data_IF_625886017876
#
_entry.id   IF_625886017876
#
_cell.length_a   1.000
_cell.length_b   1.000
_cell.length_c   1.000
_cell.angle_alpha   90.00
_cell.angle_beta   90.00
_cell.angle_gamma   90.00
#
_symmetry.space_group_name_H-M   'P 1'
#
loop_
_entity.id
_entity.type
_entity.pdbx_description
1 polymer ?
#
# COMPACT_ATOMS: atom_id res chain seq x y z
N UNK A 1 -5.08 6.94 -16.44
CA UNK A 1 -3.61 6.19 -16.06
C UNK A 1 -3.68 5.40 -16.95
N UNK A 2 -2.84 5.02 -17.79
CA UNK A 2 -2.59 3.54 -18.85
C UNK A 2 -2.34 2.45 -18.12
N UNK A 3 -3.32 1.07 -18.82
CA UNK A 3 -2.80 0.08 -18.04
C UNK A 3 -1.83 -0.29 -17.35
N UNK A 4 -0.46 0.37 -18.18
CA UNK A 4 0.50 -0.01 -17.67
C UNK A 4 1.09 0.42 -16.28
N UNK A 5 0.76 1.88 -16.21
CA UNK A 5 1.12 2.87 -15.64
C UNK A 5 0.78 2.08 -14.31
N UNK A 6 -0.55 1.56 -14.39
CA UNK A 6 -1.33 1.31 -13.19
C UNK A 6 -1.17 0.11 -12.38
N UNK A 7 -0.44 -0.89 -13.28
CA UNK A 7 0.13 -2.13 -12.89
C UNK A 7 1.34 -2.00 -12.21
N UNK A 8 2.48 -0.63 -13.19
CA UNK A 8 3.70 -0.54 -13.03
C UNK A 8 3.55 0.32 -11.04
N UNK A 9 2.45 0.98 -10.96
CA UNK A 9 2.33 1.65 -9.59
C UNK A 9 2.03 -0.04 -8.49
N UNK A 10 0.93 -0.57 -8.92
CA UNK A 10 0.71 -1.26 -8.13
C UNK A 10 2.04 -2.25 -7.63
N UNK A 11 2.89 -2.14 -8.75
CA UNK A 11 3.87 -3.82 -8.77
C UNK A 11 5.21 -2.46 -7.68
N UNK A 12 5.40 -1.21 -7.53
CA UNK A 12 5.76 -0.70 -7.07
C UNK A 12 5.58 -0.56 -5.34
N UNK A 13 4.24 -0.98 -5.00
CA UNK A 13 3.57 -0.64 -3.97
C UNK A 13 4.13 -2.08 -2.54
N UNK A 14 3.51 -3.16 -4.12
CA UNK A 14 4.49 -4.37 -3.28
C UNK A 14 5.82 -4.85 -3.31
N UNK A 15 6.73 -4.15 -4.19
CA UNK A 15 8.03 -3.49 -3.32
C UNK A 15 8.53 -3.20 -2.80
N UNK A 16 7.56 -2.01 -2.31
CA UNK A 16 8.17 -1.03 -0.73
C UNK A 16 7.71 -2.37 0.26
N UNK A 17 6.11 -3.10 0.15
CA UNK A 17 5.65 -3.69 0.93
C UNK A 17 6.91 -4.96 1.12
N UNK A 18 7.55 -5.22 0.58
CA UNK A 18 8.63 -6.53 0.59
C UNK A 18 9.85 -6.33 1.48
N UNK A 19 10.04 -4.66 1.37
CA UNK A 19 11.27 -4.41 1.87
C UNK A 19 10.83 -4.10 3.39
N UNK A 20 9.52 -3.59 3.60
CA UNK A 20 9.16 -3.35 4.82
C UNK A 20 8.71 -4.87 5.92
N UNK A 21 8.77 -5.54 4.91
CA UNK A 21 8.81 -6.98 5.92
C UNK A 21 9.54 -7.15 5.82
N UNK A 22 10.79 -7.43 5.39
CA UNK A 22 11.91 -7.79 5.49
C UNK A 22 12.64 -7.13 6.18
N UNK A 23 12.52 -5.82 6.76
CA UNK A 23 12.96 -5.09 7.90
C UNK A 23 12.47 -5.47 9.39
N UNK A 24 11.32 -5.99 9.13
CA UNK A 24 10.14 -6.47 10.47
C UNK A 24 10.40 -8.02 9.81
N UNK A 25 11.28 -9.09 9.66
CA UNK A 25 11.26 -9.99 10.02
C UNK A 25 12.53 -10.36 11.22
N UNK A 26 13.60 -9.51 11.43
CA UNK A 26 14.73 -9.51 12.61
C UNK A 26 13.99 -8.66 13.55
N UNK A 27 13.97 -9.12 14.98
CA UNK A 27 13.37 -9.10 15.97
C UNK A 27 14.48 -9.10 17.03
N UNK A 28 15.13 -8.66 17.95
CA UNK A 28 14.91 -7.34 18.34
C UNK A 28 15.48 -6.30 16.87
N UNK A 29 14.70 -5.34 16.49
CA UNK A 29 15.61 -4.52 15.44
C UNK A 29 16.12 -3.12 15.54
N UNK A 30 17.45 -2.82 15.09
CA UNK A 30 18.02 -1.40 15.72
C UNK A 30 17.20 -0.42 15.42
N UNK A 31 17.68 0.74 16.37
CA UNK A 31 17.01 2.01 15.64
C UNK A 31 17.25 2.63 14.63
N UNK A 32 18.21 2.05 13.30
CA UNK A 32 17.94 2.59 12.35
C UNK A 32 17.04 1.76 11.55
N UNK A 33 16.70 0.56 11.71
CA UNK A 33 15.51 -0.01 10.91
C UNK A 33 14.34 -0.04 11.41
N UNK A 34 13.92 0.45 12.63
CA UNK A 34 12.98 1.11 12.95
C UNK A 34 12.41 2.21 12.36
N UNK A 35 13.74 3.20 12.59
CA UNK A 35 13.39 4.50 11.46
C UNK A 35 13.27 4.12 9.77
N UNK A 36 13.74 3.53 9.59
CA UNK A 36 13.72 2.95 8.01
C UNK A 36 12.23 2.46 7.92
N UNK A 37 11.72 1.57 9.01
CA UNK A 37 10.37 0.68 8.58
C UNK A 37 9.81 2.10 9.01
N UNK A 38 9.44 3.13 9.46
CA UNK A 38 8.66 3.87 10.04
C UNK A 38 8.40 4.97 8.73
N UNK A 39 9.86 5.07 8.06
CA UNK A 39 9.61 6.12 6.85
C UNK A 39 8.89 5.66 5.44
N UNK A 40 9.48 4.35 5.22
CA UNK A 40 8.71 3.57 4.26
C UNK A 40 7.38 2.96 4.44
N UNK A 41 6.62 2.76 5.17
CA UNK A 41 5.28 2.34 6.13
C UNK A 41 5.21 4.10 5.60
N UNK A 42 5.23 5.25 6.10
CA UNK A 42 4.71 6.17 6.10
C UNK A 42 4.44 6.64 4.77
N UNK A 43 5.50 6.38 3.29
CA UNK A 43 5.41 6.85 2.11
C UNK A 43 4.45 5.75 1.58
N UNK A 44 4.22 4.31 2.03
CA UNK A 44 3.74 3.66 1.43
C UNK A 44 1.95 3.77 1.86
N UNK A 45 1.87 4.04 3.00
CA UNK A 45 0.50 4.46 3.77
C UNK A 45 0.06 5.76 2.71
N UNK A 46 0.89 7.20 2.43
CA UNK A 46 0.60 8.31 2.28
C UNK A 46 0.11 7.91 0.53
N UNK A 47 1.18 7.10 0.41
CA UNK A 47 0.64 6.66 -1.83
C UNK A 47 -0.49 5.99 -1.65
N UNK A 48 -0.92 5.10 -0.84
CA UNK A 48 -2.02 4.00 -1.18
C UNK A 48 -3.32 5.76 -1.01
N UNK A 49 -3.47 6.74 -0.16
CA UNK A 49 -4.29 7.48 0.84
C UNK A 49 -4.08 8.15 -0.97
N UNK A 50 -2.78 8.54 -1.51
CA UNK A 50 -3.32 9.25 -1.94
C UNK A 50 -4.26 8.88 -3.87
N UNK A 51 -3.66 7.80 -4.24
CA UNK A 51 -4.59 7.21 -5.11
C UNK A 51 -5.64 6.62 -4.80
N UNK A 52 -6.31 6.69 -3.77
CA UNK A 52 -7.70 6.60 -3.23
C UNK A 52 -8.30 7.85 -3.53
N UNK A 53 -7.44 8.64 -2.42
CA UNK A 53 -8.68 9.96 -3.16
C UNK A 53 -8.79 10.15 -4.58
N UNK A 54 -7.95 10.25 -5.24
CA UNK A 54 -7.85 10.13 -6.75
C UNK A 54 -8.74 9.80 -7.65
N UNK A 55 -8.99 8.17 -6.66
CA UNK A 55 -9.63 7.37 -8.00
C UNK A 55 -11.39 7.77 -6.99
N UNK A 56 -11.72 8.47 -5.99
CA UNK A 56 -13.24 8.52 -6.01
C UNK A 56 -14.00 9.75 -6.56
N UNK A 57 -13.41 10.94 -7.00
CA UNK A 57 -14.43 11.25 -7.39
C UNK A 57 -14.91 11.22 -8.83
N UNK A 58 -16.43 10.85 -9.15
CA UNK A 58 -16.90 10.88 -10.34
C UNK A 58 -16.50 10.95 -11.39
N UNK A 59 -16.26 12.61 -11.42
CA UNK A 59 -15.70 12.90 -12.80
C UNK A 59 -14.48 12.31 -13.18
N UNK A 60 -13.79 11.84 -12.56
CA UNK A 60 -12.62 11.26 -12.59
C UNK A 60 -12.51 9.52 -13.35
N UNK A 61 -13.41 8.98 -12.45
CA UNK A 61 -14.03 7.92 -12.84
C UNK A 61 -14.51 7.71 -14.68
N UNK A 62 -15.40 8.41 -14.64
CA UNK A 62 -15.92 8.96 -16.37
C UNK A 62 -14.78 8.84 -17.34
N UNK A 63 -13.58 9.12 -16.71
CA UNK A 63 -12.03 9.26 -17.43
C UNK A 63 -11.35 8.46 -17.39
N UNK A 64 -11.45 7.43 -16.47
CA UNK A 64 -10.17 6.37 -16.74
C UNK A 64 -10.90 5.07 -17.30
N UNK A 65 -9.55 4.24 -17.57
CA UNK A 65 -9.68 3.47 -18.54
C UNK A 65 -10.74 2.00 -17.80
N UNK A 66 -11.03 1.72 -18.53
CA UNK A 66 -11.82 -0.01 -18.16
C UNK A 66 -11.22 -0.59 -17.16
N UNK A 67 -9.64 -0.76 -17.22
CA UNK A 67 -8.63 -1.54 -16.24
C UNK A 67 -9.03 -0.62 -15.16
N UNK A 68 -8.97 0.83 -15.39
CA UNK A 68 -8.26 1.46 -13.83
C UNK A 68 -9.76 1.32 -12.75
N UNK A 69 -11.05 1.58 -13.26
CA UNK A 69 -12.09 0.94 -12.83
C UNK A 69 -12.50 -0.61 -12.34
N UNK A 70 -11.88 -1.12 -12.96
CA UNK A 70 -12.33 -2.92 -13.03
C UNK A 70 -11.16 -3.18 -12.22
N UNK A 71 -10.22 -3.17 -11.76
CA UNK A 71 -9.17 -3.44 -11.06
C UNK A 71 -8.51 -2.18 -9.99
N UNK A 72 -7.94 -1.41 -10.74
CA UNK A 72 -6.72 -0.96 -10.43
C UNK A 72 -7.73 0.06 -8.78
N UNK A 73 -8.66 0.52 -9.37
CA UNK A 73 -9.58 1.67 -8.39
C UNK A 73 -10.34 0.94 -7.19
N UNK A 74 -10.72 -0.09 -7.46
CA UNK A 74 -10.87 -1.22 -6.23
C UNK A 74 -9.63 -1.80 -5.62
N UNK A 75 -8.67 -2.35 -5.83
CA UNK A 75 -7.20 -2.78 -5.87
C UNK A 75 -7.29 -1.43 -4.77
N UNK A 76 -6.90 -0.60 -4.89
CA UNK A 76 -6.31 0.60 -4.12
C UNK A 76 -7.54 0.90 -3.01
N UNK A 77 -8.89 0.65 -3.06
CA UNK A 77 -9.86 0.95 -2.51
C UNK A 77 -9.87 -0.12 -1.24
N UNK A 78 -9.21 -1.58 -1.38
CA UNK A 78 -9.61 -2.45 -0.41
C UNK A 78 -7.92 -2.40 0.04
N UNK A 79 -7.01 -2.34 -0.29
CA UNK A 79 -5.77 -1.52 0.53
C UNK A 79 -6.16 -0.45 1.48
N UNK A 80 -6.83 0.24 1.05
CA UNK A 80 -6.88 1.62 1.98
C UNK A 80 -7.85 1.41 3.18
N UNK A 81 -8.93 0.75 2.97
CA UNK A 81 -10.02 0.37 4.03
C UNK A 81 -9.69 -0.45 4.75
N UNK A 82 -9.37 -1.86 4.10
CA UNK A 82 -9.14 -3.15 4.72
C UNK A 82 -8.14 -3.85 4.87
N UNK A 83 -6.86 -2.89 4.85
CA UNK A 83 -5.62 -3.40 4.88
C UNK A 83 -5.62 -3.23 6.55
N UNK A 84 -5.67 -2.28 6.72
CA UNK A 84 -5.54 -1.79 8.71
C UNK A 84 -4.47 -0.68 8.38
N UNK A 85 -3.59 -0.83 7.39
CA UNK A 85 -2.63 0.67 6.85
C UNK A 85 -2.99 2.16 7.28
N UNK A 86 -4.53 2.53 7.08
CA UNK A 86 -5.19 3.42 7.42
C UNK A 86 -5.63 3.82 8.90
N UNK A 87 -5.44 2.98 9.56
CA UNK A 87 -5.91 2.92 10.87
C UNK A 87 -3.73 3.19 12.05
N UNK A 88 -3.23 2.31 10.69
CA UNK A 88 -2.03 1.82 11.96
C UNK A 88 -1.16 3.58 12.13
N UNK A 89 -0.77 3.58 13.25
CA UNK A 89 0.35 4.71 13.98
C UNK A 89 1.81 4.64 14.05
N UNK A 90 2.04 5.04 12.71
CA UNK A 90 3.03 5.29 12.52
C UNK A 90 4.09 5.79 13.44
N UNK A 91 4.26 6.42 14.25
CA UNK A 91 4.63 6.67 15.73
C UNK A 91 4.87 6.20 16.58
N UNK A 92 3.69 4.59 16.80
CA UNK A 92 3.68 3.70 17.64
C UNK A 92 4.27 2.97 17.94
N UNK A 93 4.71 2.01 18.79
CA UNK A 93 5.30 0.69 19.05
C UNK A 93 5.20 -0.21 17.82
N UNK A 94 6.33 -0.54 17.31
CA UNK A 94 6.32 -1.69 16.35
C UNK A 94 6.20 -3.20 16.46
N UNK A 95 5.30 -3.59 16.37
CA UNK A 95 4.97 -4.73 17.13
C UNK A 95 4.19 -5.70 15.50
N UNK A 96 3.22 -6.73 16.13
CA UNK A 96 3.27 -7.48 14.97
C UNK A 96 1.68 -6.90 14.22
N UNK A 97 1.02 -5.92 14.51
CA UNK A 97 -0.24 -5.42 13.72
C UNK A 97 0.69 -4.40 12.74
N UNK A 98 1.90 -4.13 12.43
CA UNK A 98 2.54 -3.69 11.68
C UNK A 98 2.51 -4.68 10.48
N UNK A 99 2.52 -5.85 10.96
CA UNK A 99 3.31 -6.92 9.54
C UNK A 99 2.16 -7.25 9.25
N UNK A 100 1.05 -7.32 9.54
CA UNK A 100 -0.26 -7.86 9.69
C UNK A 100 -0.92 -6.73 8.46
N UNK A 101 -0.42 -5.31 8.73
CA UNK A 101 -1.47 -4.33 8.10
C UNK A 101 -0.50 -4.30 6.85
N UNK A 102 0.63 -4.08 6.67
CA UNK A 102 1.74 -4.61 5.87
C UNK A 102 1.69 -5.85 4.81
N UNK A 103 1.59 -7.22 4.93
CA UNK A 103 0.97 -8.88 4.33
C UNK A 103 -0.57 -8.19 3.66
N UNK A 104 -1.36 -7.43 4.60
CA UNK A 104 -2.72 -7.72 3.65
C UNK A 104 -2.76 -6.37 2.71
N UNK A 105 -1.73 -5.41 2.76
CA UNK A 105 -1.48 -4.81 1.70
C UNK A 105 -0.98 -5.48 0.28
N UNK A 106 0.15 -6.08 0.71
CA UNK A 106 0.86 -6.73 -0.42
C UNK A 106 0.14 -7.63 -0.80
N UNK A 107 -0.82 -8.50 -0.35
CA UNK A 107 -1.85 -9.65 -1.03
C UNK A 107 -2.49 -9.03 -1.57
N UNK A 108 -3.20 -7.64 -1.27
CA UNK A 108 -4.02 -7.06 -2.41
C UNK A 108 -3.55 -6.30 -3.44
N UNK A 109 -2.44 -5.63 -3.81
CA UNK A 109 -1.90 -5.00 -4.62
C UNK A 109 -1.37 -6.40 -5.44
N UNK A 110 -1.06 -6.80 -5.36
CA UNK A 110 -0.58 -8.26 -5.85
C UNK A 110 -1.41 -9.20 -6.97
N UNK A 111 -2.62 -9.11 -5.69
CA UNK A 111 -3.56 -10.02 -6.32
C UNK A 111 -3.76 -10.53 -7.98
N UNK A 112 -4.26 -9.31 -8.68
CA UNK A 112 -4.28 -9.00 -10.12
C UNK A 112 -2.74 -8.92 -11.01
N UNK A 113 -1.89 -9.06 -10.42
CA UNK A 113 -0.37 -8.85 -11.43
C UNK A 113 0.05 -10.08 -11.46
N UNK A 114 -0.57 -11.22 -11.06
CA UNK A 114 -0.07 -12.75 -11.55
C UNK A 114 -0.48 -12.93 -13.17
#
# INVERSE_FOLDING_TARGET
>A
MTKEEATRKLRQMGVQCAEILHLLAPLPSDPASEAAIRSLTADLRQGIESEYIRTQPERIQRSMTIFELSIYSPTIEEAWKESGIRRLKVDGKIDWKWKEAIESVAYKVSKYLS
#
